data_IF_422711504572
#
_entry.id   IF_422711504572
#
_cell.length_a   1.000
_cell.length_b   1.000
_cell.length_c   1.000
_cell.angle_alpha   90.00
_cell.angle_beta   90.00
_cell.angle_gamma   90.00
#
_symmetry.space_group_name_H-M   'P 1'
#
loop_
_entity.id
_entity.type
_entity.pdbx_description
1 polymer ?
#
# COMPACT_ATOMS: atom_id res chain seq x y z
N UNK A 1 -6.97 23.99 3.55
CA UNK A 1 -6.46 24.54 3.33
C UNK A 1 -5.20 24.31 3.26
N UNK A 2 -4.23 23.96 2.05
CA UNK A 2 -3.15 23.45 1.86
C UNK A 2 -2.14 23.95 2.60
N UNK A 3 -1.21 23.26 2.93
CA UNK A 3 -0.78 23.70 3.65
C UNK A 3 0.96 24.72 2.85
N UNK A 4 1.68 25.41 3.23
CA UNK A 4 2.58 26.14 2.06
C UNK A 4 3.32 24.99 1.71
N UNK A 5 3.74 25.05 0.64
CA UNK A 5 4.79 23.93 -0.25
C UNK A 5 4.59 22.82 -0.78
N UNK A 6 3.52 22.48 -1.06
CA UNK A 6 2.85 21.47 -1.02
C UNK A 6 2.78 21.51 -2.73
N UNK A 7 3.03 20.41 -3.42
CA UNK A 7 2.53 20.76 -4.97
C UNK A 7 0.84 20.23 -4.94
N UNK A 8 0.54 20.78 -5.77
CA UNK A 8 -1.07 20.18 -6.49
C UNK A 8 -0.70 18.69 -6.86
N UNK A 9 -2.14 18.61 -5.84
CA UNK A 9 -2.59 17.11 -6.56
C UNK A 9 -2.74 16.64 -8.04
N UNK A 10 -2.53 15.39 -8.70
CA UNK A 10 -2.19 14.90 -10.09
C UNK A 10 -3.60 15.27 -9.76
N UNK A 11 -4.44 15.20 -11.34
CA UNK A 11 -5.63 15.52 -11.97
C UNK A 11 -5.83 14.22 -12.82
N UNK A 12 -7.34 14.17 -13.30
CA UNK A 12 -8.04 13.17 -14.33
C UNK A 12 -7.70 14.13 -15.42
N UNK A 13 -7.90 15.05 -15.39
CA UNK A 13 -7.51 15.65 -17.05
C UNK A 13 -6.82 15.90 -17.95
N UNK A 14 -6.01 16.43 -18.88
CA UNK A 14 -5.34 16.21 -19.75
C UNK A 14 -4.04 16.59 -19.12
N UNK A 15 -4.18 17.72 -18.43
CA UNK A 15 -2.91 17.74 -17.25
C UNK A 15 -1.31 16.45 -16.78
N UNK A 16 -2.08 15.41 -16.72
CA UNK A 16 -1.66 14.41 -16.64
C UNK A 16 -1.86 12.76 -17.39
N UNK A 17 -1.46 12.53 -17.97
CA UNK A 17 -1.44 11.53 -19.19
C UNK A 17 -2.01 10.15 -18.48
N UNK A 18 -1.34 9.73 -17.71
CA UNK A 18 -1.33 8.31 -16.87
C UNK A 18 -2.76 8.33 -15.99
N UNK A 19 -2.76 9.29 -15.35
CA UNK A 19 -4.11 9.56 -14.46
C UNK A 19 -5.91 9.93 -15.55
N UNK A 20 -5.08 10.55 -16.52
CA UNK A 20 -6.47 10.40 -17.77
C UNK A 20 -6.63 9.07 -18.32
N UNK A 21 -5.53 8.30 -19.00
CA UNK A 21 -5.40 6.80 -19.63
C UNK A 21 -6.24 6.28 -18.36
N UNK A 22 -6.02 6.34 -17.04
CA UNK A 22 -6.28 5.45 -15.78
C UNK A 22 -7.88 5.35 -16.14
N UNK A 23 -8.70 6.76 -16.28
CA UNK A 23 -9.88 6.77 -15.57
C UNK A 23 -11.11 6.62 -17.21
N UNK A 24 -9.92 6.76 -18.51
CA UNK A 24 -10.60 6.58 -19.41
C UNK A 24 -10.60 5.14 -20.12
N UNK A 25 -10.01 3.81 -20.05
CA UNK A 25 -9.29 3.09 -20.44
C UNK A 25 -9.10 2.13 -19.19
N UNK A 26 -7.92 2.43 -18.46
CA UNK A 26 -7.83 1.21 -17.38
C UNK A 26 -8.64 0.64 -16.75
N UNK A 27 -9.59 1.70 -15.80
CA UNK A 27 -10.62 1.07 -14.42
C UNK A 27 -11.67 0.89 -15.52
N UNK A 28 -12.42 1.12 -16.71
CA UNK A 28 -13.47 0.47 -17.63
C UNK A 28 -13.27 -0.90 -17.82
N UNK A 29 -11.58 -1.29 -18.19
CA UNK A 29 -11.29 -2.37 -18.25
C UNK A 29 -11.17 -3.39 -17.04
N UNK A 30 -11.14 -2.94 -16.27
CA UNK A 30 -11.23 -3.64 -14.63
C UNK A 30 -12.72 -3.65 -14.51
N UNK A 31 -13.36 -2.87 -14.35
CA UNK A 31 -14.77 -3.37 -14.18
C UNK A 31 -15.62 -4.68 -15.46
N UNK A 32 -14.75 -4.52 -16.61
CA UNK A 32 -15.29 -5.21 -17.65
C UNK A 32 -14.80 -6.85 -17.33
N UNK A 33 -13.15 -7.02 -16.55
CA UNK A 33 -12.74 -7.74 -16.54
C UNK A 33 -13.50 -8.50 -14.59
N UNK A 34 -13.72 -7.90 -14.14
CA UNK A 34 -14.59 -8.00 -12.93
C UNK A 34 -16.33 -8.68 -13.54
N UNK A 35 -16.76 -8.19 -14.39
CA UNK A 35 -17.79 -8.36 -14.91
C UNK A 35 -17.74 -10.12 -15.26
N UNK A 36 -16.68 -10.34 -16.42
CA UNK A 36 -16.10 -11.72 -16.77
C UNK A 36 -15.99 -12.39 -15.71
N UNK A 37 -15.26 -12.42 -14.99
CA UNK A 37 -14.84 -12.79 -13.82
C UNK A 37 -15.60 -13.98 -13.16
N UNK A 38 -16.90 -12.76 -12.74
CA UNK A 38 -18.54 -12.94 -11.78
C UNK A 38 -19.60 -13.12 -12.46
N UNK A 39 -19.39 -14.47 -13.64
CA UNK A 39 -20.22 -14.92 -14.57
C UNK A 39 -21.72 -15.49 -13.84
N UNK A 40 -21.74 -15.85 -12.81
CA UNK A 40 -22.93 -15.98 -11.50
C UNK A 40 -23.54 -14.71 -11.58
N UNK A 41 -22.97 -13.57 -11.34
CA UNK A 41 -23.80 -12.14 -10.94
C UNK A 41 -24.77 -12.05 -11.89
N UNK A 42 -25.96 -11.72 -11.03
CA UNK A 42 -27.48 -11.73 -11.72
C UNK A 42 -27.35 -10.39 -12.49
N UNK A 43 -28.19 -10.26 -13.62
CA UNK A 43 -28.39 -9.55 -14.57
C UNK A 43 -28.13 -7.77 -13.77
N UNK A 44 -29.02 -7.76 -12.82
CA UNK A 44 -28.82 -6.53 -12.68
C UNK A 44 -27.72 -5.99 -11.87
N UNK A 45 -26.26 -6.61 -11.23
CA UNK A 45 -25.60 -6.11 -10.95
C UNK A 45 -24.52 -5.92 -12.01
N UNK A 46 -24.29 -6.58 -13.05
CA UNK A 46 -24.02 -6.42 -14.39
C UNK A 46 -24.51 -5.17 -15.08
N UNK A 47 -25.54 -4.80 -14.99
CA UNK A 47 -26.23 -3.89 -15.70
C UNK A 47 -25.40 -2.71 -14.92
N UNK A 48 -25.62 -2.72 -13.86
CA UNK A 48 -24.80 -1.84 -12.79
C UNK A 48 -23.15 -1.28 -12.81
N UNK A 49 -22.65 -2.17 -12.86
CA UNK A 49 -21.18 -2.26 -13.02
C UNK A 49 -21.10 -1.57 -14.53
N UNK A 50 -21.82 -2.35 -15.83
CA UNK A 50 -21.72 -1.96 -17.39
C UNK A 50 -22.22 -0.28 -17.16
N UNK A 51 -22.90 0.15 -16.12
CA UNK A 51 -23.35 1.56 -16.28
C UNK A 51 -22.18 2.41 -15.58
N UNK A 52 -21.77 1.75 -14.74
CA UNK A 52 -20.67 2.88 -14.13
C UNK A 52 -19.57 2.86 -14.90
N UNK A 53 -19.03 1.39 -15.23
CA UNK A 53 -17.94 1.69 -16.35
C UNK A 53 -18.46 2.37 -17.45
N UNK A 54 -19.72 3.02 -18.51
CA UNK A 54 -20.30 3.36 -19.23
C UNK A 54 -19.72 5.05 -18.37
N UNK A 55 -19.89 5.13 -17.14
CA UNK A 55 -20.10 6.73 -16.80
C UNK A 55 -18.69 7.32 -16.74
N UNK A 56 -17.73 6.30 -16.06
CA UNK A 56 -15.90 6.43 -15.92
C UNK A 56 -15.37 6.67 -17.34
N UNK A 57 -15.93 5.99 -18.55
CA UNK A 57 -14.98 6.24 -19.59
C UNK A 57 -15.19 7.06 -20.60
N UNK A 58 -16.77 7.92 -20.27
CA UNK A 58 -16.80 9.24 -20.80
C UNK A 58 -16.81 10.67 -20.11
N UNK A 59 -16.45 10.26 -18.59
CA UNK A 59 -16.34 10.97 -18.23
C UNK A 59 -17.16 11.81 -17.49
N UNK A 60 -18.16 11.07 -17.17
CA UNK A 60 -19.75 11.51 -17.02
C UNK A 60 -19.55 12.39 -15.39
N UNK A 61 -20.53 13.38 -15.10
CA UNK A 61 -20.61 14.02 -13.67
C UNK A 61 -20.89 12.69 -12.76
N UNK A 62 -19.43 12.96 -11.21
CA UNK A 62 -20.02 11.91 -10.52
C UNK A 62 -20.82 12.66 -9.45
N UNK A 63 -21.84 11.39 -9.22
CA UNK A 63 -23.15 11.46 -8.49
C UNK A 63 -22.42 11.21 -6.98
N UNK A 64 -23.71 11.62 -5.83
CA UNK A 64 -23.16 10.80 -4.70
C UNK A 64 -23.78 9.12 -4.48
N UNK A 65 -22.93 8.84 -3.69
CA UNK A 65 -23.32 7.50 -3.22
C UNK A 65 -24.45 6.91 -3.12
N UNK A 66 -25.29 5.80 -3.58
CA UNK A 66 -26.70 5.60 -3.43
C UNK A 66 -27.43 5.25 -2.45
N UNK A 67 -26.38 4.82 -1.63
CA UNK A 67 -26.82 4.49 -0.33
C UNK A 67 -26.21 5.16 1.09
N UNK A 68 -27.00 5.84 1.27
CA UNK A 68 -27.11 7.54 2.50
C UNK A 68 -26.26 6.03 3.59
N UNK A 69 -26.72 5.55 4.00
CA UNK A 69 -26.60 4.50 5.05
C UNK A 69 -25.62 3.72 5.15
N UNK A 70 -24.51 3.48 4.18
CA UNK A 70 -23.37 2.92 4.44
C UNK A 70 -22.09 3.03 5.21
N UNK A 71 -21.77 2.46 6.09
CA UNK A 71 -20.48 3.61 7.29
C UNK A 71 -19.29 4.44 6.78
N UNK A 72 -19.10 4.62 5.28
CA UNK A 72 -18.38 5.49 4.89
C UNK A 72 -19.10 6.85 4.52
N UNK A 73 -20.66 6.95 4.13
CA UNK A 73 -21.22 7.58 3.13
C UNK A 73 -20.94 9.34 3.27
N UNK A 74 -20.98 9.53 4.55
CA UNK A 74 -20.81 10.86 5.02
C UNK A 74 -19.50 11.14 4.64
N UNK A 75 -18.70 10.30 4.65
CA UNK A 75 -16.78 10.82 4.75
C UNK A 75 -16.49 10.89 2.70
N UNK A 76 -17.89 10.29 2.33
CA UNK A 76 -17.13 10.47 0.70
C UNK A 76 -18.40 11.41 0.27
N UNK A 77 -19.17 11.71 0.71
CA UNK A 77 -19.92 12.95 0.30
C UNK A 77 -19.33 14.41 0.89
N UNK A 78 -18.42 14.35 1.96
CA UNK A 78 -17.60 15.46 2.09
C UNK A 78 -16.36 15.52 1.30
N UNK A 79 -15.94 14.24 0.75
CA UNK A 79 -14.98 14.56 -0.10
C UNK A 79 -15.53 14.82 -1.84
N UNK A 80 -16.52 14.31 -1.99
CA UNK A 80 -17.42 14.63 -3.27
C UNK A 80 -17.38 16.31 -3.25
N UNK A 81 -17.93 17.06 -2.59
CA UNK A 81 -17.98 18.11 -1.65
C UNK A 81 -16.89 19.29 -2.10
N UNK A 82 -15.47 18.43 -1.67
CA UNK A 82 -14.31 19.12 -1.59
C UNK A 82 -13.84 19.07 -2.38
N UNK A 83 -14.15 18.18 -3.75
CA UNK A 83 -14.06 18.57 -5.39
C UNK A 83 -14.67 19.51 -5.92
N UNK A 84 -15.93 19.79 -5.55
CA UNK A 84 -16.84 20.85 -5.87
C UNK A 84 -16.18 22.09 -5.67
N UNK A 85 -15.74 22.09 -4.62
CA UNK A 85 -14.99 23.56 -3.90
C UNK A 85 -13.70 23.69 -4.84
N UNK A 86 -13.10 22.91 -4.96
CA UNK A 86 -11.81 23.16 -5.47
C UNK A 86 -11.75 23.55 -6.73
N UNK A 87 -12.64 22.68 -7.75
CA UNK A 87 -13.25 23.04 -8.85
C UNK A 87 -13.53 24.22 -9.52
N UNK A 88 -14.46 24.59 -8.46
CA UNK A 88 -15.76 25.26 -8.15
C UNK A 88 -16.39 25.13 -9.84
N UNK A 89 -16.81 24.46 -9.84
CA UNK A 89 -17.40 23.53 -10.71
C UNK A 89 -17.95 22.13 -10.89
N UNK A 90 -18.83 21.58 -11.69
CA UNK A 90 -19.51 19.80 -11.33
C UNK A 90 -18.15 18.79 -11.43
N UNK A 91 -17.88 18.09 -10.10
CA UNK A 91 -17.10 17.00 -10.25
C UNK A 91 -17.35 16.19 -11.34
N UNK A 92 -16.57 15.34 -12.83
CA UNK A 92 -16.53 14.63 -13.38
C UNK A 92 -15.56 13.76 -13.74
N UNK A 93 -15.40 12.65 -14.36
CA UNK A 93 -14.18 11.36 -13.76
C UNK A 93 -13.48 12.12 -14.50
N UNK A 94 -12.83 12.74 -15.37
CA UNK A 94 -11.98 13.28 -16.28
C UNK A 94 -11.86 14.97 -15.57
N UNK A 95 -12.21 15.68 -14.60
CA UNK A 95 -11.70 16.47 -14.39
C UNK A 95 -11.58 16.71 -12.20
N UNK A 96 -11.29 15.59 -11.74
CA UNK A 96 -10.91 15.82 -10.47
C UNK A 96 -9.71 15.51 -9.88
N UNK A 97 -9.38 15.53 -8.78
CA UNK A 97 -8.16 14.95 -8.20
C UNK A 97 -7.62 13.33 -8.47
N UNK A 98 -7.10 13.19 -8.94
CA UNK A 98 -7.01 11.65 -9.62
C UNK A 98 -7.10 10.12 -8.07
N UNK A 99 -6.44 10.96 -7.04
CA UNK A 99 -6.33 9.70 -6.36
C UNK A 99 -8.21 9.52 -5.49
N UNK A 100 -8.86 10.84 -5.33
CA UNK A 100 -10.12 10.64 -5.51
C UNK A 100 -10.81 10.00 -6.51
N UNK A 101 -10.68 10.31 -7.47
CA UNK A 101 -11.50 9.42 -8.19
C UNK A 101 -11.23 8.00 -8.68
N UNK A 102 -9.97 7.71 -8.51
CA UNK A 102 -9.46 6.37 -8.57
C UNK A 102 -10.49 5.29 -7.34
N UNK A 103 -9.94 5.94 -6.19
CA UNK A 103 -10.54 5.05 -5.06
C UNK A 103 -12.30 5.80 -4.91
N UNK A 104 -12.94 6.65 -5.33
CA UNK A 104 -14.27 6.40 -5.38
C UNK A 104 -14.97 5.39 -6.35
N UNK A 105 -14.46 5.46 -7.56
CA UNK A 105 -14.46 4.46 -8.91
C UNK A 105 -15.01 3.21 -8.02
N UNK A 106 -13.72 3.09 -7.06
CA UNK A 106 -13.96 1.27 -6.52
C UNK A 106 -14.89 1.30 -5.12
N UNK A 107 -14.97 2.53 -4.71
CA UNK A 107 -16.34 2.46 -3.47
C UNK A 107 -17.45 2.58 -4.69
N UNK A 108 -17.68 3.23 -5.90
CA UNK A 108 -18.86 2.97 -6.34
C UNK A 108 -19.36 1.48 -7.00
N UNK A 109 -17.88 0.47 -7.43
CA UNK A 109 -17.97 -0.23 -7.99
C UNK A 109 -18.32 -1.45 -6.50
N UNK A 110 -18.10 -1.17 -5.14
CA UNK A 110 -18.66 -2.02 -3.95
C UNK A 110 -19.78 -1.63 -3.54
N UNK A 111 -20.68 -0.33 -4.44
CA UNK A 111 -22.28 -0.42 -4.20
C UNK A 111 -23.27 -1.01 -5.31
N UNK A 112 -22.19 -1.12 -6.54
CA UNK A 112 -22.94 -1.66 -7.88
C UNK A 112 -22.81 -3.34 -7.41
N UNK A 113 -22.34 -4.00 -6.75
CA UNK A 113 -22.27 -5.11 -6.31
C UNK A 113 -22.68 -5.87 -5.45
N UNK A 114 -23.16 -4.83 -4.44
CA UNK A 114 -23.96 -5.06 -2.84
C UNK A 114 -23.37 -5.21 -1.68
N UNK A 115 -21.69 -5.15 -2.46
CA UNK A 115 -21.11 -5.64 -0.65
C UNK A 115 -21.11 -5.57 0.55
N UNK A 116 -21.82 -4.26 1.07
CA UNK A 116 -22.40 -4.39 2.27
C UNK A 116 -23.54 -5.29 2.41
N UNK A 117 -24.25 -5.85 1.72
CA UNK A 117 -25.06 -7.00 1.61
C UNK A 117 -24.94 -8.44 1.66
N UNK A 118 -24.12 -8.41 0.90
CA UNK A 118 -23.62 -9.89 0.38
C UNK A 118 -22.14 -10.53 0.80
N UNK A 119 -21.41 -9.22 1.30
CA UNK A 119 -19.91 -10.14 1.46
C UNK A 119 -19.64 -10.15 0.90
N UNK A 120 -19.77 -10.52 -0.20
CA UNK A 120 -19.02 -10.67 -1.60
C UNK A 120 -18.19 -10.48 -2.25
N UNK A 121 -16.83 -10.68 -2.46
CA UNK A 121 -15.43 -9.65 -3.03
C UNK A 121 -15.40 -10.22 -4.42
N UNK A 122 -15.58 -8.74 -5.11
CA UNK A 122 -16.10 -9.14 -6.48
C UNK A 122 -14.31 -9.33 -7.22
N UNK A 123 -13.70 -9.41 -6.22
CA UNK A 123 -11.96 -9.44 -6.67
C UNK A 123 -11.81 -10.91 -6.39
N UNK A 124 -12.39 -11.93 -5.56
CA UNK A 124 -12.13 -13.02 -5.04
C UNK A 124 -12.11 -13.91 -6.32
N UNK A 125 -12.08 -13.79 -7.02
CA UNK A 125 -11.27 -15.13 -8.22
C UNK A 125 -10.49 -14.96 -8.56
N UNK A 126 -9.85 -13.48 -8.79
CA UNK A 126 -8.52 -13.01 -9.75
C UNK A 126 -7.07 -13.56 -8.52
N UNK A 127 -7.85 -13.16 -6.52
CA UNK A 127 -7.29 -13.10 -5.75
C UNK A 127 -6.78 -14.75 -5.51
N UNK A 128 -7.68 -15.49 -5.59
CA UNK A 128 -7.68 -17.04 -6.00
C UNK A 128 -6.69 -17.21 -6.71
N UNK A 129 -6.99 -17.14 -7.96
CA UNK A 129 -5.57 -17.48 -8.88
C UNK A 129 -4.39 -17.35 -8.16
N UNK A 130 -3.79 -16.14 -8.28
CA UNK A 130 -2.63 -15.79 -7.23
C UNK A 130 -2.33 -16.83 -6.05
N UNK A 131 -3.08 -16.86 -5.37
CA UNK A 131 -3.02 -17.58 -4.30
C UNK A 131 -2.91 -19.24 -4.46
N UNK A 132 -3.45 -19.71 -5.87
CA UNK A 132 -2.70 -21.24 -6.42
C UNK A 132 -1.51 -21.25 -7.20
N UNK A 133 -1.06 -19.93 -7.18
CA UNK A 133 0.46 -19.95 -8.33
C UNK A 133 1.31 -20.79 -7.33
N UNK A 134 1.82 -21.70 -8.20
CA UNK A 134 2.97 -22.21 -7.15
C UNK A 134 4.46 -21.38 -7.53
N UNK A 135 4.40 -20.28 -7.75
CA UNK A 135 5.63 -19.16 -7.74
C UNK A 135 5.12 -18.53 -6.60
N UNK A 136 3.87 -18.03 -5.71
CA UNK A 136 4.40 -17.48 -4.51
C UNK A 136 4.45 -18.01 -3.40
N UNK A 137 4.11 -19.76 -3.67
CA UNK A 137 4.87 -20.66 -2.28
C UNK A 137 6.72 -20.79 -2.50
N UNK A 138 6.59 -20.59 -3.99
CA UNK A 138 8.09 -21.11 -4.33
C UNK A 138 9.36 -19.39 -3.42
N UNK A 139 8.40 -18.48 -3.94
CA UNK A 139 9.30 -16.81 -3.18
C UNK A 139 8.72 -16.84 -1.63
N UNK A 140 7.81 -17.76 -1.17
CA UNK A 140 7.74 -17.32 0.15
C UNK A 140 8.83 -18.56 1.16
N UNK A 141 8.97 -19.52 0.60
CA UNK A 141 10.02 -20.88 0.91
C UNK A 141 11.13 -20.19 0.61
N UNK A 142 11.57 -19.32 -0.63
CA UNK A 142 12.72 -19.04 -0.47
C UNK A 142 13.28 -17.70 0.21
N UNK A 143 12.43 -16.51 0.65
CA UNK A 143 12.09 -15.21 1.43
C UNK A 143 12.42 -16.14 2.98
N UNK A 144 11.46 -17.64 3.26
CA UNK A 144 11.57 -17.73 4.74
C UNK A 144 13.20 -18.89 5.01
N UNK A 145 13.91 -19.08 4.03
CA UNK A 145 15.27 -19.95 4.22
C UNK A 145 16.19 -19.61 5.36
N UNK A 146 16.24 -20.36 5.79
CA UNK A 146 17.50 -20.40 7.33
C UNK A 146 18.48 -19.58 6.71
N UNK A 147 18.76 -18.49 7.74
CA UNK A 147 20.14 -17.45 7.66
C UNK A 147 20.97 -17.26 8.62
N UNK A 148 21.91 -16.79 8.63
CA UNK A 148 22.99 -17.08 9.89
C UNK A 148 22.80 -16.38 11.33
N UNK A 149 22.28 -15.07 10.57
CA UNK A 149 21.69 -13.84 11.57
C UNK A 149 19.77 -13.23 11.02
N UNK A 150 19.57 -13.14 12.51
CA UNK A 150 17.74 -11.94 12.13
C UNK A 150 18.10 -10.87 11.37
N UNK A 151 19.69 -10.30 11.79
CA UNK A 151 19.65 -8.84 10.52
C UNK A 151 19.85 -9.53 8.99
N UNK A 152 20.05 -10.57 8.53
CA UNK A 152 20.28 -11.14 7.12
C UNK A 152 18.82 -11.43 6.71
N UNK A 153 17.90 -11.99 7.60
CA UNK A 153 16.55 -12.38 7.47
C UNK A 153 15.58 -11.31 7.41
N UNK A 154 16.03 -10.35 8.19
CA UNK A 154 15.41 -9.20 7.99
C UNK A 154 15.65 -8.43 6.37
N UNK A 155 17.06 -7.78 5.89
CA UNK A 155 17.84 -7.91 4.87
C UNK A 155 17.25 -8.35 3.37
N UNK A 156 16.73 -9.29 4.10
CA UNK A 156 16.51 -10.97 2.87
C UNK A 156 15.33 -10.25 2.61
N UNK A 157 13.81 -10.23 3.59
CA UNK A 157 12.72 -10.42 3.17
C UNK A 157 11.78 -8.69 3.33
N UNK A 158 12.96 -7.96 3.31
CA UNK A 158 12.63 -6.45 3.00
C UNK A 158 12.65 -6.79 1.42
N UNK A 159 13.95 -7.07 0.85
CA UNK A 159 14.24 -6.89 -0.87
C UNK A 159 12.75 -7.80 -1.58
N UNK A 160 12.76 -8.81 -0.73
CA UNK A 160 11.66 -10.02 -1.52
C UNK A 160 10.22 -9.45 -1.42
N UNK A 161 9.70 -8.56 -0.19
CA UNK A 161 8.77 -7.73 -0.18
C UNK A 161 8.23 -6.74 -0.68
N UNK A 162 9.23 -6.01 -1.46
CA UNK A 162 9.25 -4.82 -2.42
C UNK A 162 9.22 -5.33 -3.53
N UNK A 163 9.71 -6.82 -3.96
CA UNK A 163 9.74 -7.40 -5.54
C UNK A 163 8.51 -8.00 -5.44
N UNK A 164 7.96 -8.74 -4.47
CA UNK A 164 6.53 -9.56 -4.44
C UNK A 164 6.11 -9.97 -5.63
N UNK A 165 5.10 -8.52 -6.23
CA UNK A 165 4.70 -8.85 -6.91
C UNK A 165 5.17 -8.55 -8.94
N UNK A 166 6.61 -9.07 -8.48
CA UNK A 166 7.38 -8.52 -9.91
C UNK A 166 8.04 -9.74 -10.04
N UNK A 167 8.50 -10.51 -8.80
CA UNK A 167 9.76 -11.74 -9.18
C UNK A 167 9.26 -12.83 -9.98
N UNK A 168 10.60 -13.07 -10.94
CA UNK A 168 10.69 -13.98 -11.38
C UNK A 168 11.16 -14.74 -10.55
N UNK A 169 11.23 -15.99 -10.26
CA UNK A 169 12.14 -16.57 -9.61
C UNK A 169 13.96 -16.51 -9.48
N UNK A 170 14.48 -16.36 -11.09
CA UNK A 170 15.54 -15.32 -11.46
C UNK A 170 16.00 -14.97 -10.79
N UNK A 171 15.02 -13.44 -11.00
CA UNK A 171 15.36 -12.17 -10.33
C UNK A 171 15.82 -12.20 -8.88
N UNK A 172 14.85 -13.12 -8.17
CA UNK A 172 15.23 -13.42 -6.80
C UNK A 172 16.96 -14.10 -6.27
N UNK A 173 16.86 -14.94 -7.37
CA UNK A 173 18.34 -15.98 -6.87
C UNK A 173 19.56 -14.84 -7.09
N UNK A 174 19.83 -13.64 -8.33
CA UNK A 174 20.22 -12.67 -8.65
C UNK A 174 20.76 -11.89 -7.51
N UNK A 175 19.56 -11.67 -6.77
CA UNK A 175 19.04 -10.91 -5.52
C UNK A 175 20.00 -11.53 -4.68
N UNK A 176 20.22 -12.80 -4.44
CA UNK A 176 20.91 -13.41 -3.60
C UNK A 176 22.50 -13.31 -3.42
N UNK A 177 22.75 -13.72 -4.59
CA UNK A 177 23.89 -14.02 -5.19
C UNK A 177 24.87 -12.94 -5.33
N UNK A 178 24.56 -11.28 -5.01
CA UNK A 178 24.96 -9.88 -5.02
C UNK A 178 25.58 -9.71 -6.83
N UNK A 179 25.04 -10.41 -7.23
CA UNK A 179 25.17 -10.58 -9.17
C UNK A 179 24.09 -9.32 -9.66
N UNK A 180 24.64 -7.99 -9.55
CA UNK A 180 24.13 -6.79 -10.35
C UNK A 180 22.61 -7.01 -10.50
N UNK A 181 21.47 -6.81 -9.31
CA UNK A 181 20.29 -6.02 -9.47
C UNK A 181 20.82 -4.46 -10.42
N UNK A 182 20.35 -4.69 -11.66
CA UNK A 182 20.36 -2.90 -11.81
C UNK A 182 20.60 -2.40 -11.27
N UNK A 183 21.14 -1.34 -11.33
CA UNK A 183 21.80 0.00 -9.83
C UNK A 183 20.46 0.51 -10.48
N UNK A 184 19.87 0.51 -11.56
CA UNK A 184 18.77 1.49 -12.10
C UNK A 184 16.96 0.48 -11.61
N UNK A 185 17.24 -0.03 -11.66
CA UNK A 185 16.30 -1.27 -10.73
C UNK A 185 15.77 -0.84 -9.55
N UNK A 186 16.73 -0.24 -8.69
CA UNK A 186 16.50 -0.23 -6.98
C UNK A 186 16.97 0.80 -6.79
N UNK A 187 15.95 2.74 -7.30
CA UNK A 187 16.86 3.84 -7.04
C UNK A 187 17.43 4.32 -5.83
N UNK A 188 16.42 3.87 -4.81
CA UNK A 188 17.02 4.14 -3.34
C UNK A 188 17.15 2.67 -2.29
N UNK A 189 18.04 2.60 -1.87
CA UNK A 189 17.98 1.59 -0.78
C UNK A 189 18.76 1.92 0.44
N UNK A 190 17.80 2.19 1.41
CA UNK A 190 18.00 2.63 2.79
C UNK A 190 17.56 1.25 3.48
N UNK A 191 17.50 0.19 3.41
CA UNK A 191 17.60 -1.03 4.57
C UNK A 191 19.02 -1.00 5.20
N UNK A 192 20.20 -0.44 5.02
CA UNK A 192 21.08 -0.20 5.68
C UNK A 192 20.87 0.83 7.35
N UNK A 193 20.25 1.82 6.94
CA UNK A 193 19.99 2.16 7.92
C UNK A 193 18.68 2.17 9.07
N UNK A 194 17.76 1.12 8.11
CA UNK A 194 16.65 1.07 8.80
C UNK A 194 17.22 -0.49 9.58
N UNK A 195 18.09 -1.45 9.29
CA UNK A 195 18.77 -2.16 10.07
C UNK A 195 19.61 -1.69 11.03
N UNK A 196 20.49 -1.20 11.02
CA UNK A 196 21.10 0.22 12.39
C UNK A 196 20.42 1.10 13.12
N UNK A 197 19.00 1.34 12.68
CA UNK A 197 18.17 1.61 13.66
C UNK A 197 17.74 0.55 14.36
N UNK A 198 16.72 -0.17 13.82
CA UNK A 198 16.31 -1.68 14.74
C UNK A 198 17.60 -2.52 15.77
N UNK A 199 18.67 -2.64 15.57
CA UNK A 199 19.81 -2.97 16.32
C UNK A 199 19.92 -2.41 17.00
N UNK A 200 20.00 -0.90 17.14
CA UNK A 200 19.63 0.14 18.81
C UNK A 200 19.01 -0.36 19.31
N UNK A 201 17.56 -0.65 18.95
CA UNK A 201 16.20 -0.86 19.83
C UNK A 201 16.14 -1.57 20.18
N UNK A 202 16.75 -3.11 19.74
CA UNK A 202 17.34 -4.38 20.56
C UNK A 202 18.25 -4.57 21.71
N UNK A 203 18.80 -3.47 21.70
CA UNK A 203 20.35 -3.31 22.87
C UNK A 203 19.36 -2.97 23.90
N UNK A 204 17.71 -2.70 24.28
CA UNK A 204 17.42 -2.57 25.90
C UNK A 204 17.69 -1.59 26.50
N UNK A 205 17.81 -0.01 25.41
CA UNK A 205 17.64 0.92 26.32
C UNK A 205 16.70 1.53 26.36
N UNK A 206 16.26 1.85 27.29
CA UNK A 206 14.72 2.51 27.11
C UNK A 206 13.90 3.73 26.82
N UNK A 207 15.50 4.48 25.79
CA UNK A 207 15.57 6.03 25.79
C UNK A 207 14.84 5.94 24.19
N UNK A 208 13.68 4.71 23.95
CA UNK A 208 13.09 4.97 22.80
C UNK A 208 11.21 5.20 23.09
N UNK A 209 11.68 6.22 22.68
CA UNK A 209 9.46 6.53 22.77
C UNK A 209 8.54 5.77 21.60
N UNK A 210 7.63 5.08 22.33
CA UNK A 210 6.52 4.54 21.27
C UNK A 210 5.88 3.35 22.81
N UNK A 211 5.21 2.44 22.36
CA UNK A 211 4.47 1.08 22.67
C UNK A 211 5.11 0.13 22.47
N UNK A 212 6.03 -0.10 21.65
CA UNK A 212 6.98 -1.07 21.00
C UNK A 212 5.93 -1.35 20.04
N UNK A 213 5.43 -0.83 19.55
CA UNK A 213 4.24 -1.87 18.17
C UNK A 213 5.07 -1.47 17.21
N UNK A 214 5.16 -1.92 16.24
CA UNK A 214 5.23 -1.73 14.42
C UNK A 214 3.89 -1.94 14.06
N UNK A 215 3.65 -0.96 12.85
CA UNK A 215 2.35 -0.82 12.08
C UNK A 215 2.58 -1.27 10.87
N UNK A 216 2.49 -2.56 9.92
CA UNK A 216 2.66 -2.25 8.64
C UNK A 216 1.04 -2.05 7.62
N UNK A 217 1.07 -0.99 7.09
CA UNK A 217 0.02 -0.72 6.24
C UNK A 217 0.06 -1.81 4.84
N UNK A 218 -0.56 -2.62 4.96
CA UNK A 218 -0.73 -3.64 3.81
C UNK A 218 -1.07 -3.18 2.56
N UNK A 219 -0.83 -3.22 1.37
CA UNK A 219 -1.41 -3.20 0.12
C UNK A 219 -2.09 -4.41 -0.49
N UNK A 220 -1.07 -5.08 -1.15
CA UNK A 220 -1.76 -6.36 -1.77
C UNK A 220 -2.20 -7.77 -0.70
N UNK A 221 -3.15 -8.44 -1.95
CA UNK A 221 -3.10 -9.49 -1.07
C UNK A 221 -2.13 -10.96 -1.79
N UNK A 222 -1.96 -11.79 -1.78
CA UNK A 222 -1.43 -13.04 -2.65
C UNK A 222 0.19 -12.98 -2.01
N UNK A 223 1.06 -12.65 -3.04
CA UNK A 223 2.18 -12.81 -2.61
C UNK A 223 3.44 -11.59 -1.77
N UNK A 224 2.59 -10.67 -2.16
CA UNK A 224 3.05 -9.21 -1.06
C UNK A 224 2.50 -9.40 0.23
N UNK A 225 1.36 -10.03 0.64
CA UNK A 225 0.26 -10.33 2.04
C UNK A 225 1.25 -11.53 2.69
N UNK A 226 1.38 -12.24 2.11
CA UNK A 226 2.23 -14.12 2.15
C UNK A 226 3.65 -13.71 3.09
N UNK A 227 4.24 -12.18 1.97
CA UNK A 227 5.74 -11.63 2.41
C UNK A 227 5.66 -10.86 3.89
N UNK A 228 4.54 -10.06 3.93
CA UNK A 228 4.01 -9.32 4.94
C UNK A 228 4.11 -9.49 6.18
N UNK A 229 3.63 -11.10 6.41
CA UNK A 229 2.86 -12.28 7.22
C UNK A 229 4.15 -12.65 7.84
N UNK A 230 5.44 -12.70 6.48
CA UNK A 230 6.22 -13.48 7.18
C UNK A 230 7.77 -12.37 7.50
N UNK A 231 7.45 -11.31 7.21
CA UNK A 231 8.23 -10.06 7.90
C UNK A 231 7.75 -9.70 9.02
N UNK A 232 6.33 -9.99 9.28
CA UNK A 232 5.82 -9.54 10.71
C UNK A 232 6.20 -11.32 11.03
N UNK A 233 6.32 -12.04 11.10
CA UNK A 233 7.04 -13.41 11.64
C UNK A 233 8.39 -12.92 12.49
N UNK A 234 9.81 -12.52 11.35
CA UNK A 234 10.62 -12.31 11.55
C UNK A 234 10.52 -11.20 12.46
N UNK A 235 9.75 -10.39 12.47
CA UNK A 235 10.27 -9.12 13.08
C UNK A 235 9.98 -9.20 14.90
N UNK A 236 8.40 -10.04 15.06
CA UNK A 236 7.96 -10.33 16.31
C UNK A 236 9.15 -11.35 16.95
N UNK A 237 9.50 -12.49 16.22
CA UNK A 237 10.82 -13.00 17.00
C UNK A 237 11.85 -12.53 16.93
N UNK A 238 12.24 -11.45 16.49
CA UNK A 238 13.90 -11.15 17.25
C UNK A 238 13.88 -9.48 17.31
N UNK A 239 12.70 -8.34 17.20
CA UNK A 239 12.91 -7.45 17.34
C UNK A 239 11.98 -6.78 18.05
N UNK A 240 10.63 -7.21 18.07
CA UNK A 240 9.50 -6.48 17.96
C UNK A 240 8.86 -7.15 19.29
N UNK A 241 7.74 -6.39 20.48
CA UNK A 241 6.63 -6.82 21.06
C UNK A 241 5.24 -6.95 20.37
N UNK A 242 5.17 -6.56 19.52
CA UNK A 242 3.65 -6.16 18.82
C UNK A 242 4.05 -5.83 17.00
N UNK A 243 3.21 -6.79 16.37
CA UNK A 243 3.01 -5.91 15.23
C UNK A 243 1.03 -5.94 14.37
N UNK A 244 0.93 -4.50 14.15
CA UNK A 244 -0.54 -4.27 14.01
C UNK A 244 -0.59 -4.33 12.43
N UNK A 245 -0.93 -4.93 11.81
CA UNK A 245 -1.07 -5.24 9.74
C UNK A 245 -2.31 -4.01 9.96
N UNK A 246 -2.48 -3.31 9.22
CA UNK A 246 -3.44 -2.42 9.00
C UNK A 246 -4.30 -2.71 7.81
N UNK A 247 -5.02 -2.86 7.28
CA UNK A 247 -5.74 -3.28 6.25
C UNK A 247 -7.54 -2.66 5.66
N UNK A 248 -7.75 -3.05 4.50
CA UNK A 248 -8.58 -2.10 3.99
C UNK A 248 -9.78 -3.13 4.71
N UNK A 249 -11.26 -1.99 4.70
CA UNK A 249 -12.11 -2.92 5.79
C UNK A 249 -13.01 -3.33 4.35
N UNK A 250 -12.70 -3.03 3.05
CA UNK A 250 -13.91 -3.97 2.02
C UNK A 250 -12.39 -3.79 1.06
N UNK A 251 -13.09 -4.82 -0.18
CA UNK A 251 -11.96 -5.10 -0.91
C UNK A 251 -12.61 -3.41 -2.17
N UNK A 252 -10.80 -3.28 -2.87
CA UNK A 252 -10.71 -1.75 -3.57
C UNK A 252 -9.09 -2.37 -4.31
N UNK A 253 -9.18 -2.11 -5.30
CA UNK A 253 -7.77 -1.80 -5.74
C UNK A 253 -7.77 -2.77 -6.37
N UNK A 254 -8.35 -4.09 -6.52
CA UNK A 254 -8.47 -5.25 -6.90
C UNK A 254 -7.70 -6.50 -5.94
N UNK A 255 -6.51 -5.74 -5.71
CA UNK A 255 -5.79 -6.93 -4.88
C UNK A 255 -6.11 -6.59 -3.85
N UNK A 256 -5.84 -5.53 -2.66
CA UNK A 256 -6.14 -4.85 -1.85
C UNK A 256 -6.22 -5.69 -0.36
N UNK A 257 -5.37 -5.71 0.33
CA UNK A 257 -5.43 -6.77 1.41
C UNK A 257 -6.35 -6.46 2.36
N UNK A 258 -7.40 -7.42 2.39
CA UNK A 258 -9.05 -7.70 3.61
C UNK A 258 -8.20 -8.66 4.76
N UNK A 259 -9.08 -8.47 5.90
CA UNK A 259 -9.02 -9.08 6.52
C UNK A 259 -9.30 -10.95 6.02
N UNK A 260 -10.33 -10.77 5.35
CA UNK A 260 -10.44 -12.37 4.62
C UNK A 260 -8.95 -12.81 4.14
N UNK A 261 -8.91 -12.02 3.19
CA UNK A 261 -7.83 -12.53 2.34
C UNK A 261 -6.42 -13.02 3.46
N UNK A 262 -6.23 -12.38 4.44
CA UNK A 262 -4.94 -12.72 5.94
C UNK A 262 -5.62 -14.31 6.09
N UNK A 263 -6.90 -14.47 6.32
CA UNK A 263 -7.34 -15.86 6.80
C UNK A 263 -7.12 -16.74 5.51
N UNK A 264 -7.44 -16.56 4.40
CA UNK A 264 -7.54 -17.47 3.11
C UNK A 264 -5.71 -17.98 3.29
N UNK A 265 -4.79 -16.91 3.04
CA UNK A 265 -3.49 -17.30 3.10
C UNK A 265 -3.13 -18.09 4.01
N UNK A 266 -3.55 -18.03 5.13
CA UNK A 266 -3.01 -18.81 6.75
C UNK A 266 -4.05 -19.88 6.48
N UNK A 267 -4.85 -20.42 5.67
CA UNK A 267 -5.57 -21.63 5.76
C UNK A 267 -4.69 -22.20 4.58
N UNK A 268 -4.75 -21.68 3.35
CA UNK A 268 -3.54 -22.36 2.62
C UNK A 268 -2.15 -22.60 2.76
N UNK A 269 -1.23 -21.89 3.70
CA UNK A 269 0.01 -22.33 4.14
C UNK A 269 -0.29 -23.49 5.33
N UNK A 270 -1.25 -23.52 5.60
CA UNK A 270 -1.38 -24.95 6.76
C UNK A 270 -1.80 -25.82 5.87
N UNK A 271 -2.64 -25.57 4.81
CA UNK A 271 -2.76 -26.88 3.42
C UNK A 271 -1.34 -27.08 3.17
N UNK A 272 -0.67 -26.70 2.63
CA UNK A 272 0.62 -27.15 2.30
C UNK A 272 1.55 -27.70 2.78
N UNK A 273 1.46 -27.56 4.00
CA UNK A 273 2.06 -27.96 5.12
C UNK A 273 3.82 -27.61 5.50
N UNK A 274 4.89 -27.98 5.34
CA UNK A 274 6.16 -27.97 5.45
C UNK A 274 6.76 -26.72 6.28
N UNK A 275 7.44 -25.42 5.86
CA UNK A 275 7.72 -24.07 6.32
C UNK A 275 6.81 -23.41 6.39
N UNK A 276 5.60 -23.45 5.41
CA UNK A 276 4.36 -22.53 4.90
C UNK A 276 3.36 -23.21 6.26
N UNK A 277 3.02 -23.92 6.61
CA UNK A 277 2.42 -24.19 7.54
C UNK A 277 2.92 -24.47 9.34
N UNK A 278 4.43 -24.15 9.61
CA UNK A 278 5.02 -23.85 10.37
C UNK A 278 4.73 -22.26 10.71
N UNK A 279 5.10 -21.65 9.80
CA UNK A 279 4.81 -20.06 9.51
C UNK A 279 3.74 -19.68 10.11
N UNK A 280 2.66 -20.64 9.33
CA UNK A 280 0.82 -20.36 9.57
C UNK A 280 1.01 -20.39 11.27
N UNK A 281 1.11 -21.50 11.86
CA UNK A 281 0.92 -22.21 13.44
C UNK A 281 1.62 -20.76 14.43
N UNK A 282 2.68 -20.17 14.16
CA UNK A 282 3.10 -19.63 14.89
C UNK A 282 2.53 -17.92 14.44
N UNK A 283 1.70 -17.64 13.13
CA UNK A 283 1.21 -16.33 13.25
C UNK A 283 0.09 -16.64 13.79
N UNK A 284 -0.60 -17.61 13.60
CA UNK A 284 -2.14 -17.67 14.82
C UNK A 284 -1.76 -17.69 15.96
N UNK A 285 -0.58 -18.21 16.64
CA UNK A 285 0.08 -18.19 17.91
C UNK A 285 0.07 -16.68 18.52
N UNK A 286 0.87 -15.92 17.80
CA UNK A 286 0.95 -14.41 17.97
C UNK A 286 -0.26 -13.42 17.89
N UNK A 287 -1.62 -13.96 16.73
CA UNK A 287 -2.64 -13.39 17.16
C UNK A 287 -3.40 -13.82 18.07
N UNK A 288 -3.47 -15.01 18.33
CA UNK A 288 -3.67 -15.74 19.75
C UNK A 288 -3.45 -14.89 21.29
N UNK A 289 -2.20 -14.94 20.99
CA UNK A 289 -1.70 -13.90 22.10
C UNK A 289 -1.50 -12.20 21.86
N UNK A 290 -1.86 -11.73 21.17
CA UNK A 290 -2.52 -10.47 20.71
C UNK A 290 -0.91 -9.58 20.39
N UNK A 291 -0.12 -10.38 20.25
CA UNK A 291 1.39 -9.78 19.26
C UNK A 291 0.79 -9.53 18.03
N UNK A 292 0.24 -10.21 17.83
CA UNK A 292 -0.12 -9.81 15.81
C UNK A 292 -1.63 -9.38 15.69
N UNK A 293 -1.72 -8.54 15.33
CA UNK A 293 -3.45 -7.80 15.55
C UNK A 293 -3.48 -7.43 13.80
N UNK A 294 -4.69 -7.81 12.85
CA UNK A 294 -5.35 -6.97 12.18
C UNK A 294 -6.21 -5.80 11.80
N UNK A 295 -6.20 -4.50 11.54
CA UNK A 295 -6.87 -3.43 12.18
C UNK A 295 -7.33 -3.15 10.55
N UNK A 296 -8.45 -3.77 10.35
CA UNK A 296 -9.23 -2.90 9.07
C UNK A 296 -9.82 -1.79 9.59
N UNK A 297 -9.49 -0.89 8.52
CA UNK A 297 -10.07 0.66 8.60
C UNK A 297 -10.75 1.23 7.68
N UNK A 298 -12.29 1.74 7.30
CA UNK A 298 -12.38 2.29 6.08
C UNK A 298 -11.36 3.86 6.29
N UNK A 299 -10.83 3.78 6.75
CA UNK A 299 -9.58 5.23 6.10
C UNK A 299 -8.75 4.71 5.28
N UNK A 300 -8.21 3.51 5.30
CA UNK A 300 -7.64 2.78 4.46
C UNK A 300 -7.97 3.00 3.01
N UNK A 301 -9.65 2.25 2.98
CA UNK A 301 -10.57 2.61 1.71
C UNK A 301 -10.76 4.40 0.90
N UNK A 302 -10.58 5.04 1.77
CA UNK A 302 -10.66 6.70 1.72
C UNK A 302 -10.02 6.89 0.21
N UNK A 303 -10.36 8.23 0.21
CA UNK A 303 -9.44 8.98 -0.43
C UNK A 303 -8.72 10.47 0.07
N UNK A 304 -8.63 10.05 1.57
CA UNK A 304 -7.76 10.79 2.05
C UNK A 304 -6.70 10.82 2.31
N UNK A 305 -5.30 11.78 2.45
CA UNK A 305 -3.92 11.34 2.63
C UNK A 305 -3.71 10.99 3.52
N UNK A 306 -2.36 10.56 3.84
CA UNK A 306 -1.69 10.15 5.67
C UNK A 306 -1.52 11.33 6.27
N UNK A 307 -1.42 12.63 5.78
CA UNK A 307 -1.96 13.57 6.99
C UNK A 307 -2.73 14.02 7.51
N UNK A 308 -4.21 13.70 6.95
CA UNK A 308 -5.68 13.68 7.14
C UNK A 308 -6.07 12.55 7.83
N UNK A 309 -4.62 11.87 8.89
CA UNK A 309 -5.21 10.51 9.43
C UNK A 309 -6.50 10.79 11.06
N UNK A 310 -7.26 10.61 10.98
CA UNK A 310 -7.98 10.75 12.34
C UNK A 310 -7.32 10.52 13.31
N UNK A 311 -7.43 11.38 14.33
CA UNK A 311 -6.48 11.48 15.30
C UNK A 311 -6.77 10.40 16.11
N UNK A 312 -7.57 9.30 16.41
CA UNK A 312 -7.13 7.95 17.33
C UNK A 312 -6.12 7.57 16.26
N UNK A 313 -6.20 7.05 15.13
CA UNK A 313 -5.06 6.59 14.15
C UNK A 313 -3.61 7.44 13.89
N UNK A 314 -3.70 8.78 13.90
CA UNK A 314 -2.33 9.55 14.13
C UNK A 314 -1.84 8.78 15.33
N UNK A 315 -2.56 9.02 16.47
CA UNK A 315 -2.08 9.35 17.79
C UNK A 315 -1.38 8.07 17.85
N UNK A 316 -1.80 6.67 17.22
CA UNK A 316 -1.37 5.46 17.21
C UNK A 316 -0.31 5.45 16.25
N UNK A 317 -0.12 6.01 14.87
CA UNK A 317 1.60 5.69 14.03
C UNK A 317 2.36 6.92 14.92
N UNK A 318 1.86 7.96 15.49
CA UNK A 318 3.22 8.49 15.83
C UNK A 318 4.13 8.41 17.32
N UNK A 319 3.35 7.46 18.01
CA UNK A 319 4.00 6.86 18.71
C UNK A 319 4.43 5.20 18.60
N UNK A 320 4.34 4.91 17.38
CA UNK A 320 4.78 3.28 17.06
C UNK A 320 6.32 3.06 17.04
N UNK A 321 7.15 2.31 17.18
CA UNK A 321 8.78 2.17 16.83
C UNK A 321 8.55 2.06 15.51
N UNK A 322 7.80 1.43 14.74
CA UNK A 322 8.14 1.54 13.06
C UNK A 322 6.61 1.58 12.39
N UNK A 323 6.54 2.21 11.22
CA UNK A 323 5.56 2.25 10.35
C UNK A 323 5.67 1.85 9.24
N UNK A 324 5.30 0.61 8.42
CA UNK A 324 6.21 0.15 7.31
C UNK A 324 4.67 0.46 6.06
N UNK A 325 4.98 0.86 5.03
CA UNK A 325 4.29 1.48 4.14
C UNK A 325 4.30 1.17 2.91
N UNK A 326 3.14 0.08 2.46
CA UNK A 326 3.44 -0.92 1.30
C UNK A 326 2.86 -0.21 0.27
N UNK A 327 3.72 -0.30 -0.82
CA UNK A 327 3.06 -0.77 -2.49
C UNK A 327 2.60 1.04 -2.83
N UNK A 328 2.03 1.18 -4.02
CA UNK A 328 2.37 2.23 -4.92
C UNK A 328 0.81 3.40 -4.34
N UNK A 329 -0.22 2.85 -3.76
CA UNK A 329 -1.62 3.53 -3.18
C UNK A 329 -1.11 4.02 -2.25
N UNK A 330 -0.30 3.40 -1.29
CA UNK A 330 -0.58 4.06 0.02
C UNK A 330 1.14 4.80 0.13
N UNK A 331 1.90 4.74 -1.00
CA UNK A 331 3.03 5.50 -1.62
C UNK A 331 2.06 6.71 -1.59
N UNK A 332 1.26 6.36 -3.01
CA UNK A 332 0.75 8.22 -3.23
C UNK A 332 -0.31 8.71 -2.15
N UNK A 333 -0.66 7.51 -1.53
CA UNK A 333 -1.57 8.54 -0.07
C UNK A 333 -0.52 9.24 0.56
N UNK A 334 0.53 8.73 1.05
CA UNK A 334 1.45 9.23 2.03
C UNK A 334 2.30 10.38 1.58
N UNK A 335 2.13 11.04 0.25
CA UNK A 335 2.97 11.67 -0.23
C UNK A 335 1.69 12.85 -1.18
N UNK A 336 0.25 12.81 -0.77
CA UNK A 336 -0.49 13.73 -1.19
C UNK A 336 -0.81 13.55 -2.99
N UNK A 337 -0.74 12.47 -3.76
CA UNK A 337 -0.65 12.19 -4.94
C UNK A 337 -0.14 13.53 -5.74
N UNK A 338 1.13 13.81 -5.76
CA UNK A 338 1.68 15.29 -5.76
C UNK A 338 2.94 15.03 -6.69
N UNK A 339 3.20 15.62 -7.84
CA UNK A 339 4.80 15.82 -8.45
C UNK A 339 5.71 16.43 -7.95
N UNK A 340 6.06 16.18 -6.23
CA UNK A 340 6.92 16.55 -6.13
C UNK A 340 8.91 16.58 -7.46
N UNK A 341 9.52 17.34 -6.88
CA UNK A 341 11.11 17.11 -7.51
C UNK A 341 11.33 16.06 -6.92
N UNK A 342 11.06 15.06 -7.91
CA UNK A 342 12.06 13.58 -6.93
C UNK A 342 13.06 13.90 -6.52
N UNK A 343 14.25 14.81 -6.45
CA UNK A 343 15.04 14.78 -5.38
C UNK A 343 14.73 15.50 -4.21
N UNK A 344 13.41 15.39 -3.75
CA UNK A 344 12.88 16.38 -2.25
C UNK A 344 12.96 15.08 -1.84
N UNK A 345 14.02 15.47 -0.39
CA UNK A 345 14.70 14.47 0.44
C UNK A 345 12.68 13.83 1.12
N UNK A 346 12.87 12.60 1.08
CA UNK A 346 11.87 11.88 2.04
C UNK A 346 11.64 12.18 3.10
N UNK A 347 12.13 12.50 4.09
CA UNK A 347 12.15 12.78 5.24
C UNK A 347 11.49 13.93 5.36
N UNK A 348 11.56 14.96 4.45
CA UNK A 348 11.32 16.16 4.79
C UNK A 348 9.23 16.18 4.06
N UNK A 349 9.07 15.41 3.19
CA UNK A 349 7.60 14.88 2.82
C UNK A 349 7.15 14.31 3.55
N UNK A 350 7.42 13.17 4.36
CA UNK A 350 7.23 12.87 5.47
C UNK A 350 7.40 13.39 7.22
N UNK A 351 7.37 14.57 6.86
CA UNK A 351 7.77 15.09 8.46
C UNK A 351 6.84 15.57 9.47
N UNK A 352 5.17 15.09 8.70
CA UNK A 352 3.90 15.33 9.26
C UNK A 352 3.41 14.42 10.49
N UNK A 353 4.78 12.90 10.12
CA UNK A 353 4.80 12.02 11.11
C UNK A 353 6.16 11.76 11.84
N UNK A 354 5.78 11.83 13.17
CA UNK A 354 6.63 11.56 14.14
C UNK A 354 7.41 10.59 13.85
N UNK A 355 7.11 9.33 13.94
CA UNK A 355 7.37 7.90 14.28
C UNK A 355 8.63 7.73 13.09
N UNK A 356 9.54 6.75 12.95
CA UNK A 356 10.39 5.96 12.33
C UNK A 356 9.49 5.78 10.99
N UNK A 357 9.73 6.07 9.63
CA UNK A 357 8.78 5.66 8.67
C UNK A 357 9.65 4.82 7.73
N UNK A 358 9.54 3.11 7.39
CA UNK A 358 9.76 2.74 6.32
C UNK A 358 8.68 2.41 4.89
N UNK A 359 9.15 2.94 3.72
CA UNK A 359 7.94 2.64 2.42
C UNK A 359 8.84 1.96 1.52
N UNK A 360 7.76 0.97 1.17
CA UNK A 360 8.38 0.01 -0.12
C UNK A 360 7.46 -0.20 -1.15
N UNK A 361 8.08 0.36 -2.06
CA UNK A 361 7.24 0.69 -2.97
C UNK A 361 7.98 -0.23 -4.42
N UNK A 362 7.21 -0.93 -5.00
CA UNK A 362 7.51 -0.98 -6.73
C UNK A 362 6.96 0.23 -7.34
N UNK A 363 7.24 1.29 -8.60
CA UNK A 363 6.64 2.31 -9.18
C UNK A 363 5.68 1.93 -10.18
N UNK A 364 4.71 2.54 -9.92
CA UNK A 364 3.19 1.98 -11.09
C UNK A 364 2.66 3.25 -11.01
N UNK A 365 2.98 4.43 -10.46
CA UNK A 365 2.41 5.94 -10.88
C UNK A 365 3.54 6.91 -10.64
N UNK A 366 3.13 8.26 -11.07
CA UNK A 366 4.08 9.88 -11.27
C UNK A 366 5.12 9.37 -9.85
N UNK A 367 4.81 9.69 -8.71
CA UNK A 367 4.76 10.45 -7.42
C UNK A 367 6.03 9.60 -7.37
N UNK A 368 7.21 10.79 -7.17
CA UNK A 368 8.43 9.84 -6.86
C UNK A 368 9.33 10.82 -6.07
N UNK A 369 9.79 10.72 -4.81
CA UNK A 369 10.77 11.51 -4.16
C UNK A 369 11.97 10.58 -3.49
N UNK A 370 12.95 11.33 -2.91
CA UNK A 370 14.07 10.69 -2.19
C UNK A 370 15.39 10.43 -3.34
N UNK A 371 14.95 10.55 -4.83
CA UNK A 371 16.35 10.27 -5.90
C UNK A 371 17.54 11.29 -5.25
N UNK A 372 18.47 10.73 -5.74
CA UNK A 372 20.06 10.94 -5.35
C UNK A 372 19.87 12.70 -5.39
N UNK A 373 19.83 12.88 -6.96
CA UNK A 373 19.53 14.33 -7.61
C UNK A 373 18.55 14.12 -8.49
N UNK A 374 18.50 15.34 -9.45
CA UNK A 374 17.59 15.95 -10.25
C UNK A 374 18.29 15.42 -11.58
N UNK A 375 19.78 15.19 -11.66
CA UNK A 375 20.23 14.30 -12.42
C UNK A 375 20.34 12.86 -13.14
N UNK A 376 19.63 12.29 -11.55
CA UNK A 376 19.58 11.00 -11.53
C UNK A 376 17.95 10.92 -12.54
N UNK A 377 16.95 11.31 -12.12
CA UNK A 377 15.76 11.71 -12.82
C UNK A 377 15.83 11.94 -14.35
N UNK A 378 16.52 12.81 -14.74
CA UNK A 378 16.85 13.53 -16.21
C UNK A 378 17.35 12.14 -16.69
N UNK A 379 18.15 11.41 -16.38
CA UNK A 379 18.68 10.38 -16.69
C UNK A 379 17.98 9.33 -17.18
N UNK A 380 17.00 8.71 -15.88
CA UNK A 380 15.74 7.90 -15.80
C UNK A 380 14.90 8.66 -17.30
N UNK A 381 14.68 9.68 -17.08
CA UNK A 381 13.30 9.90 -18.48
C UNK A 381 14.00 9.70 -19.60
N UNK A 382 15.26 9.97 -19.97
CA UNK A 382 15.75 9.70 -21.23
C UNK A 382 16.28 8.46 -22.05
N UNK A 383 16.42 7.32 -20.55
CA UNK A 383 16.47 5.83 -21.05
C UNK A 383 15.42 5.17 -21.04
N UNK A 384 14.46 5.42 -20.39
CA UNK A 384 13.22 4.87 -20.21
C UNK A 384 11.86 5.66 -19.76
N UNK A 385 11.12 6.55 -20.28
CA UNK A 385 9.51 7.60 -20.26
C UNK A 385 9.16 7.31 -19.30
N UNK A 386 8.72 5.65 -19.54
CA UNK A 386 7.72 5.03 -19.01
C UNK A 386 8.02 4.87 -17.00
N UNK A 387 9.45 5.46 -16.70
CA UNK A 387 10.32 4.39 -15.67
C UNK A 387 9.41 4.72 -14.20
N UNK A 388 8.46 5.56 -14.07
CA UNK A 388 7.92 6.00 -12.68
C UNK A 388 6.45 4.98 -13.21
N UNK A 389 6.12 4.33 -14.08
CA UNK A 389 4.55 3.92 -14.02
C UNK A 389 4.71 2.37 -14.89
N UNK A 390 5.95 2.27 -14.82
CA UNK A 390 5.79 0.62 -16.11
C UNK A 390 6.08 -0.41 -14.83
N UNK A 391 6.17 -0.18 -13.51
CA UNK A 391 6.67 -1.25 -12.46
C UNK A 391 7.83 -2.11 -12.26
N UNK A 392 9.35 -1.43 -13.26
CA UNK A 392 10.31 -1.65 -13.43
C UNK A 392 11.24 -1.31 -12.21
N UNK A 393 11.15 -0.39 -11.69
CA UNK A 393 11.72 0.46 -10.57
C UNK A 393 11.14 0.14 -9.55
N UNK A 394 12.13 0.12 -8.00
CA UNK A 394 11.58 0.28 -6.63
C UNK A 394 12.42 1.30 -6.07
N UNK A 395 11.78 1.21 -4.43
CA UNK A 395 12.20 2.56 -3.64
C UNK A 395 12.46 1.07 -2.13
N UNK A 396 13.14 1.55 -1.33
CA UNK A 396 13.01 1.41 0.30
C UNK A 396 13.64 2.65 1.10
N UNK A 397 12.79 3.34 1.17
CA UNK A 397 13.06 4.52 1.56
C UNK A 397 12.79 4.43 3.46
N UNK A 398 13.68 5.03 4.52
CA UNK A 398 13.58 5.00 5.26
C UNK A 398 13.82 6.83 6.15
N UNK A 399 13.01 6.78 6.78
CA UNK A 399 12.74 8.14 7.80
C UNK A 399 13.09 7.58 9.28
N UNK A 400 14.05 7.77 10.04
CA UNK A 400 14.42 7.76 11.18
C UNK A 400 13.55 8.99 11.93
N UNK A 401 13.71 8.85 13.74
CA UNK A 401 12.40 9.78 14.37
C UNK A 401 12.84 10.82 14.31
N UNK A 402 12.25 12.14 14.57
CA UNK A 402 12.60 13.51 14.16
C UNK A 402 12.61 13.61 15.23
N UNK A 403 13.75 14.88 15.65
CA UNK A 403 14.01 15.50 16.89
C UNK A 403 12.92 16.16 17.66
N UNK A 404 11.96 16.40 17.18
CA UNK A 404 10.99 17.02 17.76
C UNK A 404 10.09 16.76 19.02
N UNK A 405 10.27 15.55 18.89
CA UNK A 405 9.59 14.20 19.97
C UNK A 405 10.48 14.22 21.15
N UNK A 406 12.01 14.17 21.28
CA UNK A 406 13.23 14.20 22.06
C UNK A 406 12.92 15.18 22.61
N UNK A 407 12.51 16.63 22.55
CA UNK A 407 12.44 18.33 23.42
C UNK A 407 11.07 17.71 24.50
N UNK A 408 10.45 16.99 24.26
CA UNK A 408 9.48 16.97 25.39
C UNK A 408 8.87 16.35 25.99
N UNK A 409 9.88 15.26 26.18
CA UNK A 409 10.42 14.49 27.28
C UNK A 409 11.55 14.34 27.71
N UNK A 410 12.49 15.36 27.47
CA UNK A 410 13.52 15.88 28.65
C UNK A 410 12.86 17.54 29.79
N UNK A 411 11.65 17.73 29.46
CA UNK A 411 11.48 18.18 30.39
C UNK A 411 10.39 18.01 31.07
N UNK A 412 9.33 16.85 30.90
CA UNK A 412 8.16 16.12 31.78
C UNK A 412 9.88 15.35 32.91
#
# INVERSE_FOLDING_TARGET
MREPGRPPPIRTDDSNAFANNTMRVRLPAIIDQTIAANDDYPASIKERLSQLRGEIAAGARIHGLPDASSPDASDWAGALRRQREILNAEPTWHNVEWFFAETYAYRCLIDAVRWWESGRDPFLPVKREELNSERLWALLDHATEPTDSAAEALRRLVAFDLWANRIDLSYAASMERGTRIDEDDLLVDERGDLLAYLAKSAGGSRQFYGDGTIYLVADNTGSELALDLALSDCLLRHVMERVVICLKAHPTFVSDATPADVWMILAEMTARGGSAAALAQRLRAYWASERLRFLPQLYWNSSRFLWDLPWSLRNRLNIARLVIIKGDANYRRALGDCLWPAHTPFSQVMDYLDAPVLCLRTLKSDPVVGLPSAETAARLERIDPDWRVNGKRGLIQFKAQTSKSQQVAVAG
#
